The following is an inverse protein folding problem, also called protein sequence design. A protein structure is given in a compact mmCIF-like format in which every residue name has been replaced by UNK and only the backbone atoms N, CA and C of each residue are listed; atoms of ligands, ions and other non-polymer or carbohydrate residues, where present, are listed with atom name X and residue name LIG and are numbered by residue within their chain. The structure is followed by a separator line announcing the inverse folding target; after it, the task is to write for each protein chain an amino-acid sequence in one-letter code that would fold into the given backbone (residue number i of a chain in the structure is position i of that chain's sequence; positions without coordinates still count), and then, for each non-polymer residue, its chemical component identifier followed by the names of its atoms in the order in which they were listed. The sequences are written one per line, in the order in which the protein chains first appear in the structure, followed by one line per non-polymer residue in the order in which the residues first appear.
data_IF_249194728919
#
_entry.id   IF_249194728919
#
_cell.length_a   1.000
_cell.length_b   1.000
_cell.length_c   1.000
_cell.angle_alpha   90.00
_cell.angle_beta   90.00
_cell.angle_gamma   90.00
#
_symmetry.space_group_name_H-M   'P 1'
#
loop_
_entity.id
_entity.type
_entity.pdbx_description
1 polymer ?
#
# COMPACT_ATOMS: atom_id res chain seq x y z
N UNK A 1 -6.23 -11.30 15.69
CA UNK A 1 -7.23 -10.82 14.56
C UNK A 1 -5.68 -10.46 13.34
N UNK A 2 -6.46 -11.35 12.06
CA UNK A 2 -5.70 -11.35 10.77
C UNK A 2 -5.85 -10.38 10.16
N UNK A 3 -5.02 -9.00 9.93
CA UNK A 3 -5.58 -8.23 9.02
C UNK A 3 -4.72 -8.72 7.94
N UNK A 4 -5.76 -8.46 6.93
CA UNK A 4 -5.57 -8.67 5.22
C UNK A 4 -4.86 -7.65 5.26
N UNK A 5 -3.20 -7.62 4.65
CA UNK A 5 -2.67 -6.72 3.86
C UNK A 5 -3.51 -6.17 2.12
N UNK A 6 -3.36 -4.57 2.66
CA UNK A 6 -3.59 -4.53 0.73
C UNK A 6 -2.38 -4.01 0.70
N UNK A 7 -2.03 -4.69 -0.90
CA UNK A 7 -1.13 -4.04 -1.66
C UNK A 7 -1.16 -3.25 -3.07
N UNK A 8 -0.94 -1.88 -2.77
CA UNK A 8 -1.31 -1.17 -3.79
C UNK A 8 -0.67 -0.86 -5.09
N UNK A 9 0.73 -1.57 -4.83
CA UNK A 9 1.66 -1.35 -5.94
C UNK A 9 1.68 -2.07 -7.40
N UNK A 10 0.69 -3.07 -7.20
CA UNK A 10 0.95 -3.99 -8.27
C UNK A 10 -0.56 -3.85 -9.27
N UNK A 11 -1.42 -2.60 -8.46
CA UNK A 11 -2.58 -2.29 -9.96
C UNK A 11 -2.29 -0.47 -9.56
N UNK A 12 -1.55 0.06 -8.74
CA UNK A 12 -1.25 1.59 -8.77
C UNK A 12 -1.19 2.36 -9.94
N UNK A 13 -0.29 1.49 -10.71
CA UNK A 13 0.38 2.19 -11.97
C UNK A 13 -1.31 2.03 -12.94
N UNK A 14 -1.75 0.83 -12.72
CA UNK A 14 -2.82 0.82 -14.00
C UNK A 14 -4.22 2.19 -13.93
N UNK A 15 -4.23 2.13 -12.09
CA UNK A 15 -5.10 2.90 -12.10
C UNK A 15 -4.84 4.62 -12.21
N UNK A 16 -3.48 4.91 -11.61
CA UNK A 16 -3.15 6.23 -12.23
C UNK A 16 -3.07 6.11 -13.66
N UNK A 17 -2.76 5.64 -14.88
CA UNK A 17 -2.74 5.47 -15.92
C UNK A 17 -4.36 5.88 -16.33
N UNK A 18 -5.30 5.43 -15.91
CA UNK A 18 -6.85 5.47 -16.18
C UNK A 18 -7.35 6.65 -15.57
N UNK A 19 -6.97 6.51 -14.31
CA UNK A 19 -7.04 8.67 -13.48
C UNK A 19 -6.30 9.66 -14.64
N UNK A 20 -5.34 9.98 -15.16
CA UNK A 20 -4.49 10.60 -15.86
C UNK A 20 -5.19 10.55 -17.56
N UNK A 21 -5.87 9.59 -17.93
CA UNK A 21 -6.61 9.32 -19.02
C UNK A 21 -7.84 10.46 -18.92
N UNK A 22 -8.46 10.23 -17.79
CA UNK A 22 -9.93 11.01 -17.40
C UNK A 22 -9.52 12.29 -17.00
N UNK A 23 -8.23 12.79 -16.54
CA UNK A 23 -8.07 14.08 -16.37
C UNK A 23 -7.31 14.93 -17.69
N UNK A 24 -6.67 14.33 -17.98
CA UNK A 24 -5.90 14.98 -19.16
C UNK A 24 -6.11 14.44 -20.70
N UNK A 25 -6.49 13.37 -21.13
CA UNK A 25 -6.43 12.69 -22.40
C UNK A 25 -7.52 13.28 -22.37
N UNK A 26 -8.70 12.79 -22.13
CA UNK A 26 -10.19 12.58 -22.54
C UNK A 26 -10.16 14.63 -22.54
N UNK A 27 -10.35 15.63 -21.84
CA UNK A 27 -10.57 16.44 -21.32
C UNK A 27 -9.28 17.50 -22.57
N UNK A 28 -8.54 17.17 -23.01
CA UNK A 28 -7.32 17.63 -23.65
C UNK A 28 -8.36 17.28 -25.49
N UNK A 29 -8.45 16.04 -25.51
CA UNK A 29 -8.68 15.82 -26.77
C UNK A 29 -10.39 16.52 -27.73
N UNK A 30 -11.45 16.61 -26.05
CA UNK A 30 -12.41 17.11 -26.02
C UNK A 30 -12.21 18.46 -26.45
N UNK A 31 -11.37 19.49 -25.73
CA UNK A 31 -11.28 20.61 -25.52
C UNK A 31 -10.47 20.86 -27.02
N UNK A 32 -10.25 20.20 -27.52
CA UNK A 32 -9.55 20.44 -29.07
C UNK A 32 -10.37 20.76 -29.89
N UNK A 33 -11.30 19.43 -30.52
CA UNK A 33 -12.46 19.11 -31.18
C UNK A 33 -13.29 20.16 -30.40
N UNK A 34 -13.87 20.34 -29.47
CA UNK A 34 -14.71 21.63 -29.26
C UNK A 34 -14.42 23.10 -30.19
N UNK A 35 -12.88 23.31 -29.66
CA UNK A 35 -12.45 24.33 -30.54
C UNK A 35 -12.06 24.39 -32.18
N UNK A 36 -11.85 23.46 -32.83
CA UNK A 36 -12.31 22.98 -34.41
C UNK A 36 -13.39 23.13 -35.02
N UNK A 37 -14.43 22.53 -34.02
CA UNK A 37 -15.56 21.92 -34.55
C UNK A 37 -16.75 22.87 -34.01
N UNK A 38 -16.45 23.59 -33.27
CA UNK A 38 -17.57 24.58 -32.27
C UNK A 38 -18.58 23.90 -31.81
N UNK A 39 -18.57 22.80 -31.59
CA UNK A 39 -19.35 22.07 -30.45
C UNK A 39 -19.38 22.12 -29.36
N UNK A 40 -20.45 23.26 -28.82
CA UNK A 40 -20.26 23.07 -27.18
C UNK A 40 -20.31 22.22 -25.90
N UNK A 41 -21.10 20.98 -26.53
CA UNK A 41 -21.20 19.89 -26.17
C UNK A 41 -19.93 19.28 -25.43
N UNK A 42 -19.21 19.02 -26.27
CA UNK A 42 -17.96 18.06 -26.23
C UNK A 42 -17.30 18.88 -24.92
N UNK A 43 -17.48 19.98 -24.33
CA UNK A 43 -17.27 21.04 -23.29
C UNK A 43 -17.36 20.37 -21.82
N UNK A 44 -19.24 19.98 -22.26
CA UNK A 44 -19.83 19.34 -20.84
C UNK A 44 -19.24 17.98 -20.52
N UNK A 45 -18.64 17.13 -21.81
CA UNK A 45 -18.16 15.99 -21.53
C UNK A 45 -16.53 16.33 -20.96
N UNK A 46 -16.07 16.94 -21.57
CA UNK A 46 -14.85 17.37 -21.14
C UNK A 46 -14.79 17.41 -19.39
N UNK A 47 -16.00 17.96 -18.48
CA UNK A 47 -16.19 18.24 -17.53
C UNK A 47 -16.41 17.26 -16.51
N UNK A 48 -17.17 16.44 -17.34
CA UNK A 48 -17.57 15.04 -16.48
C UNK A 48 -16.22 14.30 -16.49
N UNK A 49 -15.54 14.00 -17.51
CA UNK A 49 -14.14 13.23 -17.87
C UNK A 49 -13.62 13.69 -16.72
N UNK A 50 -12.83 15.26 -16.42
CA UNK A 50 -12.41 15.35 -15.29
C UNK A 50 -12.84 15.26 -13.88
N UNK A 51 -14.42 15.28 -13.90
CA UNK A 51 -14.60 15.25 -12.35
C UNK A 51 -14.45 13.55 -11.73
N UNK A 52 -14.85 12.22 -13.19
CA UNK A 52 -14.17 10.95 -12.64
C UNK A 52 -12.76 10.61 -12.63
N UNK A 53 -11.78 11.31 -13.35
CA UNK A 53 -10.74 11.06 -13.12
C UNK A 53 -10.42 11.63 -11.69
N UNK A 54 -11.21 12.89 -11.12
CA UNK A 54 -10.60 13.65 -9.52
C UNK A 54 -11.33 12.13 -8.83
N UNK A 55 -12.35 12.04 -8.83
CA UNK A 55 -12.93 10.63 -7.79
C UNK A 55 -11.76 9.30 -7.83
N UNK A 56 -11.53 9.08 -9.18
CA UNK A 56 -10.56 8.00 -9.28
C UNK A 56 -9.25 8.12 -7.85
N UNK A 57 -8.56 9.96 -8.50
CA UNK A 57 -7.57 9.84 -7.46
C UNK A 57 -7.90 10.23 -5.71
N UNK A 58 -9.11 10.54 -5.71
CA UNK A 58 -9.59 10.03 -4.22
C UNK A 58 -9.60 8.90 -3.89
N UNK A 59 -10.41 7.93 -4.81
CA UNK A 59 -10.08 6.77 -4.26
C UNK A 59 -8.71 6.05 -3.83
N UNK A 60 -7.93 6.77 -5.22
CA UNK A 60 -6.42 5.91 -4.87
C UNK A 60 -5.94 6.52 -3.69
N UNK A 61 -6.17 7.69 -3.57
CA UNK A 61 -5.37 8.34 -2.30
C UNK A 61 -5.82 7.50 -0.85
N UNK A 62 -7.26 7.38 -0.76
CA UNK A 62 -7.85 6.26 0.53
C UNK A 62 -7.02 5.09 0.79
N UNK A 63 -7.27 4.18 -0.42
CA UNK A 63 -5.91 2.89 -0.40
C UNK A 63 -4.89 3.16 0.17
N UNK A 64 -3.96 3.97 -0.38
CA UNK A 64 -2.65 4.76 0.12
C UNK A 64 -2.73 4.91 1.54
N UNK A 65 -3.67 5.90 2.16
CA UNK A 65 -3.86 5.90 3.81
C UNK A 65 -3.74 5.16 4.26
N UNK A 66 -4.96 3.58 3.77
CA UNK A 66 -5.29 2.61 4.49
C UNK A 66 -3.57 1.43 4.49
N UNK A 67 -3.26 1.68 3.43
CA UNK A 67 -1.64 0.69 3.21
C UNK A 67 -0.72 1.25 4.49
N UNK A 68 -0.74 3.14 3.93
CA UNK A 68 0.59 3.02 5.26
C UNK A 68 -0.03 3.31 6.41
N UNK A 69 -1.02 2.95 6.86
CA UNK A 69 -1.68 3.12 8.87
C UNK A 69 -1.84 1.49 8.87
N UNK A 70 -1.58 0.64 7.33
CA UNK A 70 -1.47 -0.88 7.80
C UNK A 70 0.23 -1.60 7.89
N UNK A 71 1.32 -0.39 7.77
CA UNK A 71 2.65 -0.65 7.46
C UNK A 71 2.92 0.29 8.68
N UNK A 72 2.30 1.40 9.26
CA UNK A 72 2.85 1.93 10.39
C UNK A 72 2.96 1.05 11.84
N UNK A 73 1.19 0.01 11.59
CA UNK A 73 0.69 -0.73 12.70
C UNK A 73 1.56 -1.56 13.02
N UNK A 74 2.34 -2.52 11.56
CA UNK A 74 2.85 -3.77 11.60
C UNK A 74 4.56 -3.53 12.10
N UNK A 75 4.97 -2.28 11.66
CA UNK A 75 6.45 -1.72 12.45
C UNK A 75 6.25 -1.56 14.47
N UNK A 76 5.12 -1.03 14.31
CA UNK A 76 4.87 -1.02 16.21
C UNK A 76 4.86 -2.32 16.33
N UNK A 77 4.30 -3.58 15.86
CA UNK A 77 4.28 -4.21 16.20
C UNK A 77 5.89 -5.31 16.27
N UNK A 78 6.26 -5.07 15.01
CA UNK A 78 7.79 -5.59 15.70
C UNK A 78 8.32 -4.69 16.17
N UNK A 79 8.43 -3.26 16.46
CA UNK A 79 9.19 -3.07 17.31
C UNK A 79 8.94 -2.96 19.07
N UNK A 80 7.51 -3.65 19.56
CA UNK A 80 7.40 -3.97 20.44
C UNK A 80 7.44 -5.08 20.77
N UNK A 81 7.81 -6.22 19.64
CA UNK A 81 8.15 -7.83 20.01
C UNK A 81 9.61 -8.32 19.42
N UNK A 82 9.95 -7.12 19.18
CA UNK A 82 11.59 -7.32 18.66
C UNK A 82 12.60 -8.04 19.31
N UNK A 83 12.38 -8.02 20.73
CA UNK A 83 12.97 -8.74 21.69
C UNK A 83 12.12 -10.26 22.01
N UNK A 84 10.88 -10.61 21.41
CA UNK A 84 10.12 -12.31 21.99
C UNK A 84 10.74 -12.71 20.27
N UNK A 85 10.14 -13.89 20.68
CA UNK A 85 10.49 -15.36 19.58
C UNK A 85 8.95 -15.88 19.83
N UNK A 86 8.96 -16.03 18.50
CA UNK A 86 7.59 -16.74 18.23
C UNK A 86 8.03 -18.43 17.49
N UNK A 87 6.70 -19.14 18.15
CA UNK A 87 7.24 -20.60 17.76
C UNK A 87 6.59 -20.89 16.52
N UNK A 88 7.35 -21.75 16.12
CA UNK A 88 7.35 -22.24 14.30
C UNK A 88 6.20 -23.57 14.39
N UNK A 89 6.29 -24.38 13.59
CA UNK A 89 5.36 -25.40 13.29
C UNK A 89 6.74 -26.50 13.32
N UNK A 90 8.08 -26.25 13.01
CA UNK A 90 9.02 -27.48 13.53
C UNK A 90 9.60 -27.57 15.10
N UNK A 91 9.16 -26.73 15.84
CA UNK A 91 9.25 -26.90 17.56
C UNK A 91 10.50 -25.80 17.61
N UNK A 92 10.89 -25.49 16.57
CA UNK A 92 11.88 -23.71 16.40
C UNK A 92 11.53 -22.61 16.87
N UNK A 93 11.93 -21.76 17.07
CA UNK A 93 11.56 -19.88 17.41
C UNK A 93 11.93 -19.37 16.00
N UNK A 94 11.01 -18.54 15.64
CA UNK A 94 11.91 -17.21 15.04
C UNK A 94 11.74 -15.80 15.69
N UNK A 95 12.95 -15.06 15.51
CA UNK A 95 13.39 -13.68 16.11
C UNK A 95 12.59 -12.74 15.42
N UNK A 96 11.52 -11.88 15.94
CA UNK A 96 10.43 -10.98 15.60
C UNK A 96 11.40 -9.72 15.36
N UNK A 97 13.19 -9.61 15.66
CA UNK A 97 13.98 -8.75 15.27
C UNK A 97 14.14 -8.66 13.78
N UNK A 98 14.58 -9.93 13.57
CA UNK A 98 15.50 -10.03 12.39
C UNK A 98 14.31 -11.06 11.21
N UNK A 99 13.94 -11.87 11.36
CA UNK A 99 13.16 -12.97 11.16
C UNK A 99 13.88 -14.09 11.28
N UNK A 100 15.05 -14.63 12.05
CA UNK A 100 15.73 -15.76 11.78
C UNK A 100 14.86 -17.00 12.24
N UNK A 101 15.03 -18.00 11.57
CA UNK A 101 14.04 -18.86 12.49
C UNK A 101 14.65 -20.30 13.09
N UNK A 102 15.73 -20.42 13.17
CA UNK A 102 16.57 -21.19 13.93
C UNK A 102 16.81 -20.87 15.20
N UNK A 103 16.14 -19.63 15.48
CA UNK A 103 16.15 -19.91 17.46
C UNK A 103 15.81 -20.92 17.83
N UNK A 104 16.25 -21.28 18.88
CA UNK A 104 16.43 -21.97 20.28
C UNK A 104 15.34 -21.81 21.06
N UNK A 105 14.84 -22.76 21.96
CA UNK A 105 13.71 -22.13 23.40
C UNK A 105 14.90 -21.73 24.46
N UNK A 106 16.02 -21.95 24.60
CA UNK A 106 17.20 -21.78 25.57
C UNK A 106 17.87 -20.54 25.38
N UNK A 107 17.85 -20.23 24.04
CA UNK A 107 18.74 -18.97 23.66
C UNK A 107 17.97 -17.99 24.08
N UNK A 108 19.09 -16.90 24.74
CA UNK A 108 18.95 -16.01 25.14
C UNK A 108 18.87 -14.33 24.15
N UNK A 109 20.08 -14.63 23.08
CA UNK A 109 20.09 -13.86 22.14
C UNK A 109 20.21 -14.69 20.83
N UNK A 110 19.51 -13.49 19.57
CA UNK A 110 19.59 -14.02 18.57
C UNK A 110 21.22 -14.26 18.07
N UNK A 111 21.88 -14.75 16.93
CA UNK A 111 22.94 -15.49 16.97
C UNK A 111 23.20 -14.32 15.49
N UNK A 112 21.88 -14.45 14.72
CA UNK A 112 22.47 -13.41 13.43
C UNK A 112 22.15 -11.51 13.68
N UNK A 113 21.50 -10.97 15.52
CA UNK A 113 20.84 -9.88 14.83
C UNK A 113 21.28 -9.65 16.20
N UNK A 114 21.89 -10.42 17.09
CA UNK A 114 21.93 -9.70 18.65
C UNK A 114 20.95 -9.35 19.38
N UNK A 115 19.61 -9.33 18.96
CA UNK A 115 18.48 -9.14 19.78
C UNK A 115 18.55 -9.97 20.97
N UNK A 116 18.03 -9.20 22.42
CA UNK A 116 18.14 -9.98 23.74
C UNK A 116 16.41 -10.47 23.87
N UNK A 117 16.67 -11.80 24.32
CA UNK A 117 14.98 -12.11 24.21
C UNK A 117 14.50 -11.63 25.60
N UNK A 118 13.36 -11.63 25.70
CA UNK A 118 13.01 -11.84 27.13
C UNK A 118 12.57 -12.69 27.57
N UNK A 119 13.31 -13.27 28.82
CA UNK A 119 12.63 -14.78 29.79
C UNK A 119 11.08 -14.68 29.88
N UNK A 120 10.56 -15.78 29.48
CA UNK A 120 9.41 -16.27 29.76
C UNK A 120 8.97 -16.75 31.22
#
# INVERSE_FOLDING_TARGET
MKMKKINSIGYGHKIIAIAAAFLIVIPGISYLLSYLLKVDGLLFISKISVAIGLLILLFLFLLLKVEFYQDKKLERYFENNKNTRLLLHNGLYECQACGNREVKQEQERCDICGACFKRK
#
